data_IF_509107368839
#
_entry.id   IF_509107368839
#
_cell.length_a   1.000
_cell.length_b   1.000
_cell.length_c   1.000
_cell.angle_alpha   90.00
_cell.angle_beta   90.00
_cell.angle_gamma   90.00
#
_symmetry.space_group_name_H-M   'P 1'
#
loop_
_entity.id
_entity.type
_entity.pdbx_description
1 polymer ?
#
# COMPACT_ATOMS: atom_id res chain seq x y z
N UNK A 1 4.50 2.67 -15.27
CA UNK A 1 3.84 2.67 -16.56
C UNK A 1 2.42 2.58 -16.81
N UNK A 2 1.52 3.31 -17.30
CA UNK A 2 0.57 3.43 -18.55
C UNK A 2 0.35 2.59 -19.38
N UNK A 3 -0.35 1.22 -19.07
CA UNK A 3 -1.24 0.54 -20.03
C UNK A 3 -2.78 1.26 -20.69
N UNK A 4 -2.35 2.43 -21.45
CA UNK A 4 -3.61 2.40 -22.21
C UNK A 4 -4.51 1.17 -22.34
N UNK A 5 -5.96 1.71 -21.87
CA UNK A 5 -6.78 0.67 -21.71
C UNK A 5 -6.82 -0.35 -20.65
N UNK A 6 -5.93 -0.60 -19.88
CA UNK A 6 -5.81 -1.74 -19.04
C UNK A 6 -5.65 -1.63 -17.56
N UNK A 7 -5.27 -0.08 -17.30
CA UNK A 7 -5.08 0.40 -16.04
C UNK A 7 -3.71 0.70 -15.82
N UNK A 8 -3.38 1.38 -14.48
CA UNK A 8 -1.78 2.07 -14.12
C UNK A 8 -1.39 1.26 -13.29
N UNK A 9 0.19 0.83 -13.61
CA UNK A 9 0.74 -0.26 -12.46
C UNK A 9 2.42 0.41 -12.72
N UNK A 10 2.66 0.55 -11.84
CA UNK A 10 4.04 0.62 -11.49
C UNK A 10 5.04 -0.97 -11.45
N UNK A 11 5.97 -0.92 -11.97
CA UNK A 11 7.05 -2.09 -11.88
C UNK A 11 8.37 -1.61 -11.76
N UNK A 12 8.71 -2.59 -10.32
CA UNK A 12 9.90 -2.14 -9.88
C UNK A 12 10.68 -3.05 -10.03
N UNK A 13 12.38 -2.50 -10.22
CA UNK A 13 13.69 -3.86 -9.77
C UNK A 13 13.61 -4.15 -11.42
N UNK A 14 12.86 -3.91 -12.04
CA UNK A 14 13.24 -4.72 -13.54
C UNK A 14 14.60 -4.49 -14.38
N UNK A 15 14.79 -5.81 -14.51
CA UNK A 15 16.53 -6.35 -15.14
C UNK A 15 16.39 -5.62 -16.41
N UNK A 16 15.49 -5.59 -17.44
CA UNK A 16 15.64 -5.08 -18.72
C UNK A 16 13.97 -4.95 -19.24
N UNK A 17 13.71 -3.87 -20.16
CA UNK A 17 12.41 -3.48 -20.38
C UNK A 17 11.92 -4.48 -21.05
N UNK A 18 10.38 -4.01 -20.63
CA UNK A 18 9.26 -5.39 -21.36
C UNK A 18 8.50 -4.52 -22.22
N UNK A 19 8.84 -4.79 -23.77
CA UNK A 19 7.93 -4.46 -24.72
C UNK A 19 6.75 -5.23 -24.49
N UNK A 20 5.85 -4.49 -23.66
CA UNK A 20 4.32 -5.50 -23.69
C UNK A 20 3.62 -5.44 -24.66
N UNK A 21 3.35 -4.39 -26.36
CA UNK A 21 3.05 -4.65 -26.85
C UNK A 21 3.49 -5.97 -27.98
N UNK A 22 4.98 -6.63 -27.63
CA UNK A 22 4.94 -7.74 -28.17
C UNK A 22 4.35 -9.20 -27.43
N UNK A 23 4.21 -8.49 -26.10
CA UNK A 23 3.39 -9.74 -25.50
C UNK A 23 1.68 -9.92 -25.49
N UNK A 24 1.00 -9.04 -26.17
CA UNK A 24 -0.23 -8.94 -26.10
C UNK A 24 -0.59 -8.94 -27.73
N UNK A 25 -1.63 -9.95 -27.80
CA UNK A 25 -2.32 -10.40 -29.33
C UNK A 25 -3.37 -9.17 -29.75
N UNK A 26 -3.82 -9.06 -30.73
CA UNK A 26 -4.77 -8.29 -31.47
C UNK A 26 -6.10 -8.77 -31.06
N UNK A 27 -7.27 -8.45 -30.50
CA UNK A 27 -8.23 -9.16 -30.51
C UNK A 27 -8.44 -9.76 -28.92
N UNK A 28 -7.12 -10.06 -28.22
CA UNK A 28 -7.13 -11.00 -26.63
C UNK A 28 -7.96 -10.28 -25.20
N UNK A 29 -8.42 -10.96 -25.33
CA UNK A 29 -9.07 -10.51 -23.66
C UNK A 29 -7.99 -9.35 -23.04
N UNK A 30 -8.48 -8.54 -22.45
CA UNK A 30 -7.85 -7.54 -21.40
C UNK A 30 -6.95 -8.06 -20.28
N UNK A 31 -7.71 -9.11 -19.75
CA UNK A 31 -7.24 -9.79 -18.40
C UNK A 31 -6.34 -10.70 -18.65
N UNK A 32 -6.23 -11.31 -20.09
CA UNK A 32 -5.25 -12.10 -20.39
C UNK A 32 -3.95 -11.20 -20.99
N UNK A 33 -4.11 -10.45 -21.70
CA UNK A 33 -3.29 -9.26 -21.74
C UNK A 33 -2.60 -9.16 -20.88
N UNK A 34 -2.85 -8.69 -19.49
CA UNK A 34 -2.53 -8.07 -18.12
C UNK A 34 -1.92 -9.54 -17.00
N UNK A 35 -2.30 -10.19 -17.51
CA UNK A 35 -1.61 -12.03 -16.86
C UNK A 35 -0.40 -12.12 -18.01
N UNK A 36 -0.01 -12.15 -18.93
CA UNK A 36 0.82 -12.34 -19.75
C UNK A 36 2.28 -11.16 -19.27
N UNK A 37 1.73 -9.71 -18.97
CA UNK A 37 2.62 -8.91 -18.79
C UNK A 37 3.24 -9.56 -17.28
N UNK A 38 2.62 -9.42 -16.50
CA UNK A 38 2.64 -9.72 -14.91
C UNK A 38 3.56 -10.93 -15.06
N UNK A 39 3.03 -12.63 -15.19
CA UNK A 39 3.50 -13.23 -15.20
C UNK A 39 5.46 -12.48 -15.77
N UNK A 40 5.60 -11.97 -16.65
CA UNK A 40 6.97 -11.23 -17.41
C UNK A 40 7.56 -10.94 -16.13
N UNK A 41 7.04 -9.56 -15.33
CA UNK A 41 7.41 -9.14 -15.03
C UNK A 41 7.24 -9.96 -13.52
N UNK A 42 7.47 -10.76 -13.13
CA UNK A 42 7.87 -11.69 -11.97
C UNK A 42 8.77 -12.90 -12.28
N UNK A 43 8.83 -12.71 -13.57
CA UNK A 43 9.49 -14.15 -14.55
C UNK A 43 10.66 -13.39 -14.33
N UNK A 44 11.23 -12.05 -14.75
CA UNK A 44 12.54 -11.49 -14.27
C UNK A 44 12.73 -10.76 -13.08
N UNK A 45 12.19 -10.81 -12.05
CA UNK A 45 12.03 -11.00 -10.63
C UNK A 45 11.48 -8.96 -10.32
N UNK A 46 10.69 -8.78 -10.78
CA UNK A 46 10.06 -7.10 -10.77
C UNK A 46 8.88 -7.76 -10.22
N UNK A 47 8.66 -6.17 -9.75
CA UNK A 47 7.23 -5.60 -8.55
C UNK A 47 6.17 -5.21 -8.64
N UNK A 48 5.04 -5.58 -8.51
CA UNK A 48 4.34 -4.67 -8.98
C UNK A 48 3.39 -4.01 -8.03
N UNK A 49 3.10 -2.98 -8.09
CA UNK A 49 2.32 -1.53 -7.94
C UNK A 49 1.25 -1.57 -8.25
N UNK A 50 0.02 -1.57 -8.08
CA UNK A 50 -1.56 -1.25 -8.45
C UNK A 50 -1.63 0.12 -8.10
N UNK A 51 -1.49 1.25 -8.87
CA UNK A 51 -1.69 2.92 -8.83
C UNK A 51 -2.97 3.00 -8.51
N UNK A 52 -3.99 4.04 -7.70
CA UNK A 52 -4.59 5.20 -7.79
C UNK A 52 -6.09 3.74 -8.13
N UNK A 53 -6.32 2.90 -6.95
CA UNK A 53 -7.35 1.53 -8.09
C UNK A 53 -8.18 2.12 -7.67
N UNK A 54 -8.78 2.69 -6.85
CA UNK A 54 -10.02 3.44 -6.94
C UNK A 54 -10.59 5.25 -7.89
N UNK A 55 -9.23 5.58 -8.14
CA UNK A 55 -9.51 6.54 -9.22
C UNK A 55 -10.60 6.94 -10.32
N UNK A 56 -11.82 7.70 -10.31
CA UNK A 56 -12.74 7.71 -10.89
C UNK A 56 -12.52 8.91 -11.69
N UNK A 57 -12.70 9.08 -13.13
CA UNK A 57 -12.70 10.64 -13.69
C UNK A 57 -13.86 10.42 -14.47
N UNK A 58 -14.92 11.29 -14.05
CA UNK A 58 -16.24 11.19 -14.75
C UNK A 58 -15.84 11.33 -16.96
N UNK A 59 -14.53 11.34 -17.33
CA UNK A 59 -14.12 11.10 -18.53
C UNK A 59 -13.60 10.05 -18.57
N UNK A 60 -12.77 9.30 -17.75
CA UNK A 60 -12.26 8.09 -18.19
C UNK A 60 -11.81 7.40 -16.40
N UNK A 61 -12.16 6.43 -16.45
CA UNK A 61 -12.11 5.40 -15.02
C UNK A 61 -10.30 4.77 -15.27
N UNK A 62 -10.17 6.53 -13.91
CA UNK A 62 -8.47 5.60 -14.38
C UNK A 62 -7.91 4.76 -12.98
N UNK A 63 -9.09 4.07 -12.35
CA UNK A 63 -8.68 3.15 -11.61
C UNK A 63 -8.94 1.77 -12.48
N UNK A 64 -8.60 0.80 -12.07
CA UNK A 64 -8.19 -0.76 -12.49
C UNK A 64 -9.71 -0.96 -12.97
N UNK A 65 -9.98 -1.47 -14.62
CA UNK A 65 -11.04 -1.55 -15.24
C UNK A 65 -11.36 -3.39 -15.41
N UNK A 66 -10.01 -3.85 -15.38
CA UNK A 66 -10.02 -5.45 -15.30
C UNK A 66 -9.40 -6.32 -14.44
N UNK A 67 -10.27 -7.14 -14.43
CA UNK A 67 -10.35 -8.11 -13.16
C UNK A 67 -8.88 -8.78 -12.95
N UNK A 68 -8.11 -8.52 -12.06
CA UNK A 68 -6.52 -9.45 -11.75
C UNK A 68 -7.20 -10.43 -10.72
N UNK A 69 -5.68 -11.73 -10.71
CA UNK A 69 -5.20 -11.95 -9.57
C UNK A 69 -4.73 -11.52 -8.60
N UNK A 70 -5.07 -11.23 -7.13
CA UNK A 70 -4.24 -10.48 -6.24
C UNK A 70 -2.92 -11.11 -6.05
N UNK A 71 -2.65 -12.23 -6.35
CA UNK A 71 -1.19 -13.23 -6.23
C UNK A 71 -0.39 -12.42 -6.56
N UNK A 72 -0.63 -11.61 -7.73
CA UNK A 72 0.36 -10.53 -8.75
C UNK A 72 1.05 -9.49 -7.67
N UNK A 73 0.04 -9.08 -6.93
CA UNK A 73 0.61 -7.62 -6.53
C UNK A 73 1.97 -7.43 -5.44
N UNK A 74 2.34 -6.62 -5.50
CA UNK A 74 3.25 -6.74 -4.40
C UNK A 74 2.81 -5.60 -3.37
N UNK A 75 2.17 -4.25 -4.30
CA UNK A 75 2.11 -3.34 -3.28
C UNK A 75 0.82 -2.35 -3.94
N UNK A 76 0.20 -1.33 -2.94
CA UNK A 76 -1.05 -0.90 -3.39
C UNK A 76 -0.55 0.86 -2.92
N UNK A 77 -1.04 1.66 -3.95
CA UNK A 77 -0.65 3.16 -3.76
C UNK A 77 -2.06 3.51 -3.10
N UNK A 78 -1.90 3.58 -2.08
CA UNK A 78 -3.05 3.81 -0.72
C UNK A 78 -3.13 5.43 -0.48
N UNK A 79 -2.25 6.46 -1.11
CA UNK A 79 -2.39 8.16 -1.34
C UNK A 79 -1.76 8.45 -2.61
N UNK A 80 -2.73 8.91 -3.49
CA UNK A 80 -2.40 9.67 -4.97
C UNK A 80 -2.38 10.99 -4.66
N UNK A 81 -1.48 11.53 -5.38
CA UNK A 81 -1.46 12.91 -5.94
C UNK A 81 -1.51 13.61 -4.73
N UNK A 82 -1.32 15.25 -5.12
CA UNK A 82 -0.45 16.16 -4.00
C UNK A 82 -2.19 16.88 -3.49
N UNK A 83 -2.16 17.24 -2.61
CA UNK A 83 -3.82 18.12 -1.73
C UNK A 83 -4.16 19.17 -2.89
N UNK A 84 -3.12 20.10 -3.52
CA UNK A 84 -3.20 21.00 -4.56
C UNK A 84 -3.88 20.58 -5.36
N UNK A 85 -4.02 19.46 -6.23
CA UNK A 85 -4.30 19.13 -7.63
C UNK A 85 -6.29 18.66 -7.15
N UNK A 86 -6.59 19.08 -6.11
CA UNK A 86 -7.72 18.91 -6.24
C UNK A 86 -8.33 17.36 -6.29
N UNK A 87 -7.72 16.27 -5.78
CA UNK A 87 -7.91 15.23 -4.99
C UNK A 87 -8.83 14.95 -4.29
N UNK A 88 -9.33 13.49 -4.63
CA UNK A 88 -10.82 13.46 -3.50
C UNK A 88 -10.37 12.43 -2.78
N UNK A 89 -9.97 13.22 -0.90
CA UNK A 89 -9.82 11.74 -0.08
C UNK A 89 -10.22 10.42 0.13
N UNK A 90 -11.71 10.60 -0.85
CA UNK A 90 -12.67 9.15 -1.15
C UNK A 90 -12.01 8.51 -1.38
N UNK A 91 -11.02 8.37 -2.29
CA UNK A 91 -10.71 6.95 -3.16
C UNK A 91 -9.15 6.58 -2.55
N UNK A 92 -8.85 7.34 -1.74
CA UNK A 92 -7.45 7.07 -0.90
C UNK A 92 -8.04 6.02 0.54
N UNK A 93 -9.35 6.54 1.38
CA UNK A 93 -9.74 5.97 2.27
C UNK A 93 -10.36 4.36 1.45
N UNK A 94 -11.00 4.44 0.18
CA UNK A 94 -11.34 3.21 -0.37
C UNK A 94 -10.08 1.98 -0.45
N UNK A 95 -8.69 2.77 -1.02
CA UNK A 95 -7.36 1.96 -1.09
C UNK A 95 -7.05 1.54 0.03
N UNK A 96 -7.24 2.38 0.95
CA UNK A 96 -6.94 1.65 2.58
C UNK A 96 -7.56 0.82 3.17
N UNK A 97 -8.78 0.37 3.11
CA UNK A 97 -10.25 -0.70 3.21
C UNK A 97 -9.91 -1.60 1.79
N UNK A 98 -9.40 -1.44 1.08
CA UNK A 98 -8.30 -2.47 0.11
C UNK A 98 -7.36 -3.28 0.48
N UNK A 99 -6.59 -2.25 1.31
CA UNK A 99 -5.49 -3.03 1.38
C UNK A 99 -6.22 -3.75 2.56
N UNK A 100 -6.45 -3.08 3.55
CA UNK A 100 -7.17 -3.77 5.08
C UNK A 100 -7.68 -5.29 4.47
N UNK A 101 -8.47 -5.09 3.78
CA UNK A 101 -9.28 -6.46 3.04
C UNK A 101 -8.11 -7.52 2.83
N UNK A 102 -6.85 -6.64 2.03
CA UNK A 102 -5.76 -7.94 1.52
C UNK A 102 -5.04 -8.45 3.04
N UNK A 103 -4.92 -7.45 3.95
CA UNK A 103 -4.57 -8.05 4.79
C UNK A 103 -4.98 -9.59 5.35
N UNK A 104 -6.20 -8.89 5.47
CA UNK A 104 -7.29 -9.93 6.47
C UNK A 104 -7.14 -11.33 5.64
N UNK A 105 -6.86 -11.09 4.91
CA UNK A 105 -7.08 -12.42 3.37
C UNK A 105 -6.06 -13.18 3.66
N UNK A 106 -4.67 -12.30 4.26
CA UNK A 106 -3.13 -13.25 4.18
C UNK A 106 -2.23 -12.54 3.06
N UNK A 107 -2.63 -11.79 2.35
CA UNK A 107 -2.22 -10.78 1.30
C UNK A 107 -1.10 -10.36 2.00
N UNK A 108 0.44 -10.32 2.02
CA UNK A 108 1.15 -9.44 2.25
C UNK A 108 1.29 -8.23 1.08
N UNK A 109 0.64 -7.37 0.71
CA UNK A 109 0.63 -6.31 0.04
C UNK A 109 0.94 -5.03 0.50
N UNK A 110 1.70 -4.32 0.60
CA UNK A 110 2.41 -3.10 1.21
C UNK A 110 1.98 -1.87 0.35
N UNK A 111 1.64 -0.73 1.37
CA UNK A 111 1.53 0.66 1.17
C UNK A 111 2.37 1.31 0.78
N UNK A 112 1.81 2.23 -0.75
CA UNK A 112 2.84 2.90 -1.00
C UNK A 112 1.95 3.77 -1.64
N UNK A 113 3.20 5.11 -2.03
CA UNK A 113 2.30 6.42 -2.58
C UNK A 113 2.42 6.69 -3.82
N UNK A 114 2.28 7.99 -4.53
CA UNK A 114 2.80 8.32 -5.66
C UNK A 114 2.44 10.12 -6.19
N UNK A 115 2.71 10.92 -6.32
CA UNK A 115 2.11 12.25 -6.53
C UNK A 115 1.10 12.05 -8.10
N UNK A 116 1.32 11.45 -8.87
CA UNK A 116 0.80 11.11 -10.15
C UNK A 116 1.14 12.57 -10.94
N UNK A 117 2.38 12.96 -10.94
CA UNK A 117 2.81 14.15 -11.15
C UNK A 117 2.55 14.48 -12.70
N UNK A 118 1.52 15.65 -13.61
CA UNK A 118 1.49 15.48 -14.33
C UNK A 118 2.07 17.03 -14.62
N UNK A 119 2.84 17.49 -13.53
CA UNK A 119 2.75 19.45 -13.72
C UNK A 119 4.16 19.33 -12.84
N UNK A 120 3.89 20.43 -11.84
CA UNK A 120 5.53 20.85 -10.99
C UNK A 120 5.77 20.58 -9.56
N UNK A 121 4.50 19.86 -8.57
CA UNK A 121 4.62 19.24 -7.91
C UNK A 121 5.33 17.98 -7.68
N UNK A 122 6.69 18.03 -6.72
CA UNK A 122 7.02 16.49 -6.72
C UNK A 122 7.15 16.60 -5.06
N UNK A 123 7.08 14.96 -4.32
CA UNK A 123 7.58 15.00 -3.02
C UNK A 123 6.12 14.85 -2.14
N UNK A 124 4.60 15.51 -2.88
CA UNK A 124 3.65 14.94 -2.07
C UNK A 124 2.46 14.23 -2.66
N UNK A 125 2.14 12.90 -1.82
CA UNK A 125 2.83 12.33 -0.85
C UNK A 125 4.38 11.47 -1.06
N UNK A 126 4.82 11.48 -0.23
CA UNK A 126 6.52 10.91 0.06
C UNK A 126 6.59 9.60 1.04
N UNK A 127 7.05 8.77 0.06
CA UNK A 127 7.47 7.25 0.43
C UNK A 127 8.85 7.25 1.47
N UNK A 128 8.90 6.54 2.93
CA UNK A 128 9.96 6.84 3.65
C UNK A 128 10.37 5.51 3.75
N UNK A 129 11.35 4.99 3.39
CA UNK A 129 12.23 3.91 3.77
C UNK A 129 13.04 3.74 4.80
N UNK A 130 13.80 2.53 5.69
CA UNK A 130 14.40 2.67 6.28
C UNK A 130 15.70 2.17 5.92
N UNK A 131 16.81 2.79 5.69
CA UNK A 131 17.92 2.13 5.32
C UNK A 131 18.93 2.11 5.92
N UNK A 132 19.98 0.56 5.85
CA UNK A 132 21.32 0.19 6.71
C UNK A 132 22.05 1.07 5.48
N UNK A 133 22.20 1.30 4.29
CA UNK A 133 23.18 1.67 3.61
C UNK A 133 22.28 1.95 1.88
N UNK A 134 22.79 3.52 1.32
CA UNK A 134 22.06 3.96 0.26
C UNK A 134 22.85 2.87 -0.88
N UNK A 135 21.45 2.13 -1.86
CA UNK A 135 21.60 1.69 -2.68
C UNK A 135 20.34 1.05 -3.47
N UNK A 136 20.55 1.13 -4.70
CA UNK A 136 18.96 0.66 -5.51
C UNK A 136 18.38 -0.29 -4.94
N UNK A 137 19.54 -1.33 -4.52
CA UNK A 137 19.48 -2.47 -4.11
C UNK A 137 18.27 -2.38 -2.72
N UNK A 138 19.02 -2.12 -2.20
CA UNK A 138 18.50 -1.90 -0.76
C UNK A 138 17.17 -1.16 -0.88
N UNK A 139 17.06 -0.28 -1.34
CA UNK A 139 15.69 0.46 -1.50
C UNK A 139 14.63 -0.70 -1.54
N UNK A 140 14.93 -1.11 -2.87
CA UNK A 140 14.21 -2.18 -3.42
C UNK A 140 13.77 -3.34 -2.24
N UNK A 141 14.47 -4.45 -1.88
CA UNK A 141 14.82 -4.62 -0.48
C UNK A 141 13.74 -4.40 0.42
N UNK A 142 13.62 -3.04 0.98
CA UNK A 142 13.51 -2.77 2.17
C UNK A 142 12.08 -2.31 1.63
N UNK A 143 11.81 -1.88 0.13
CA UNK A 143 10.03 -1.82 0.21
C UNK A 143 9.38 -3.09 0.24
N UNK A 144 9.94 -3.78 -0.47
CA UNK A 144 9.28 -5.64 -0.31
C UNK A 144 9.09 -5.98 0.72
N UNK A 145 10.36 -5.61 1.83
CA UNK A 145 10.11 -6.30 2.86
C UNK A 145 8.87 -5.28 3.77
N UNK A 146 8.04 -4.28 3.34
CA UNK A 146 7.62 -3.15 3.66
C UNK A 146 7.87 -2.50 4.64
N UNK A 147 9.57 -2.39 4.69
CA UNK A 147 10.33 -1.52 5.88
C UNK A 147 9.51 0.36 5.10
N UNK A 148 8.72 0.55 5.34
CA UNK A 148 8.08 2.03 4.40
C UNK A 148 6.99 2.33 5.07
N UNK A 149 6.93 3.72 4.83
CA UNK A 149 5.85 3.91 5.36
C UNK A 149 5.26 5.59 4.61
N UNK A 150 4.11 5.63 4.33
CA UNK A 150 3.50 6.92 3.44
C UNK A 150 3.11 8.00 3.99
N UNK A 151 3.97 9.47 4.03
CA UNK A 151 3.26 10.49 4.83
C UNK A 151 3.70 11.75 3.69
N UNK A 152 1.98 12.81 4.25
CA UNK A 152 2.76 13.94 3.73
C UNK A 152 3.62 15.32 4.63
N UNK A 153 3.52 14.82 5.38
CA UNK A 153 3.59 15.29 7.12
C UNK A 153 5.11 15.55 6.91
N UNK A 154 5.90 15.12 6.30
CA UNK A 154 7.05 14.73 6.53
C UNK A 154 7.78 13.47 6.92
N UNK A 155 9.05 13.66 7.46
CA UNK A 155 9.23 12.00 8.47
C UNK A 155 9.02 12.01 9.53
N UNK A 156 8.45 10.94 9.72
CA UNK A 156 8.31 10.29 11.45
C UNK A 156 9.29 9.93 12.02
N UNK A 157 9.15 9.99 13.47
CA UNK A 157 10.04 9.29 14.18
C UNK A 157 9.38 7.89 15.04
N UNK A 158 9.83 6.86 14.06
CA UNK A 158 9.20 5.71 14.73
C UNK A 158 10.45 4.63 15.62
N UNK A 159 9.76 4.59 16.69
CA UNK A 159 9.88 3.46 17.64
C UNK A 159 9.11 1.73 17.90
N UNK A 160 9.69 1.02 17.41
CA UNK A 160 8.69 -0.26 17.66
C UNK A 160 9.57 -1.40 18.41
N UNK A 161 9.22 -2.29 19.41
CA UNK A 161 9.59 -3.08 19.90
C UNK A 161 9.28 -3.88 20.26
N UNK A 162 9.35 -5.24 19.82
CA UNK A 162 8.75 -6.75 20.01
C UNK A 162 9.32 -7.67 20.88
N UNK A 163 8.87 -7.80 22.45
CA UNK A 163 9.87 -8.42 23.69
C UNK A 163 11.08 -7.51 23.68
N UNK A 164 11.47 -6.38 24.00
CA UNK A 164 12.31 -5.89 24.07
C UNK A 164 13.13 -5.33 22.39
N UNK A 165 13.09 -6.10 21.63
CA UNK A 165 13.80 -6.02 20.41
C UNK A 165 13.51 -4.76 19.78
N UNK A 166 14.28 -4.01 18.76
CA UNK A 166 13.96 -3.19 17.86
C UNK A 166 12.93 -3.96 16.84
N UNK A 167 11.59 -3.56 16.24
CA UNK A 167 11.25 -4.01 15.13
C UNK A 167 11.17 -2.91 14.18
N UNK A 168 10.76 -3.30 12.93
CA UNK A 168 10.16 -2.16 11.56
C UNK A 168 9.30 -2.58 11.45
N UNK A 169 8.18 -1.39 10.55
CA UNK A 169 6.92 -1.80 9.71
C UNK A 169 7.43 -3.34 8.37
N UNK A 170 6.56 -3.71 8.42
CA UNK A 170 6.25 -4.79 7.24
C UNK A 170 7.20 -6.25 8.18
N UNK A 171 7.81 -6.35 9.10
CA UNK A 171 8.32 -7.48 9.69
C UNK A 171 7.20 -7.92 10.98
N UNK A 172 7.56 -9.69 11.02
CA UNK A 172 6.58 -10.46 11.50
C UNK A 172 7.00 -10.60 13.19
N UNK A 173 6.02 -10.73 14.06
CA UNK A 173 6.47 -10.11 15.60
C UNK A 173 5.30 -11.06 16.14
N UNK A 174 5.21 -11.75 17.58
CA UNK A 174 4.39 -12.14 18.33
C UNK A 174 4.12 -11.65 19.32
N UNK A 175 3.12 -11.88 19.80
CA UNK A 175 3.08 -11.69 21.23
C UNK A 175 3.03 -9.62 21.40
N UNK A 176 3.57 -9.35 22.81
CA UNK A 176 3.35 -7.85 23.19
C UNK A 176 4.42 -7.20 22.13
N UNK A 177 3.73 -5.94 21.84
CA UNK A 177 4.17 -5.32 20.88
C UNK A 177 4.34 -3.50 21.44
N UNK A 178 5.89 -3.06 21.78
CA UNK A 178 5.44 -1.60 22.12
C UNK A 178 5.37 -0.46 20.89
N UNK A 179 4.69 0.48 20.59
CA UNK A 179 4.61 1.20 19.48
C UNK A 179 4.98 2.79 19.76
N UNK A 180 5.34 3.71 19.67
CA UNK A 180 5.43 4.98 19.40
C UNK A 180 5.98 5.35 18.54
N UNK A 181 4.79 6.51 17.59
CA UNK A 181 5.20 6.95 16.46
C UNK A 181 4.85 8.65 16.52
N UNK A 182 6.01 9.37 16.22
CA UNK A 182 5.84 11.10 16.49
C UNK A 182 5.95 11.72 15.19
N UNK A 183 5.19 12.54 14.93
CA UNK A 183 4.95 13.62 14.49
C UNK A 183 5.12 14.87 14.38
N UNK A 184 5.22 15.83 13.34
CA UNK A 184 5.21 17.33 13.81
C UNK A 184 4.28 17.95 14.11
N UNK A 185 3.10 17.84 13.72
CA UNK A 185 1.70 17.93 13.32
C UNK A 185 0.63 17.40 14.50
N UNK A 186 -0.26 17.75 15.17
CA UNK A 186 -1.20 17.62 16.16
C UNK A 186 -2.27 16.81 14.57
N UNK A 187 -2.62 15.30 14.72
CA UNK A 187 -3.12 14.84 14.17
C UNK A 187 -4.26 13.75 14.70
N UNK A 188 -4.96 13.22 14.26
CA UNK A 188 -6.00 11.88 14.74
C UNK A 188 -5.08 10.82 14.34
N UNK A 189 -4.06 9.89 15.51
CA UNK A 189 -3.41 8.88 15.12
C UNK A 189 -4.41 7.75 15.38
N UNK A 190 -4.84 6.57 14.64
CA UNK A 190 -5.36 5.53 14.85
C UNK A 190 -4.77 4.38 14.83
N UNK A 191 -4.79 3.01 15.68
CA UNK A 191 -4.16 1.44 15.87
C UNK A 191 -5.14 1.14 15.00
N UNK A 192 -4.69 0.31 13.71
CA UNK A 192 -5.82 -0.47 13.03
C UNK A 192 -5.20 -2.00 13.24
N UNK A 193 -6.16 -2.96 13.76
CA UNK A 193 -5.65 -4.78 13.72
C UNK A 193 -6.73 -5.23 13.18
N UNK A 194 -6.66 -5.85 12.34
CA UNK A 194 -7.45 -6.95 11.14
C UNK A 194 -8.56 -6.00 11.20
N UNK A 195 -8.51 -5.06 10.32
CA UNK A 195 -9.61 -4.04 9.81
C UNK A 195 -10.60 -3.00 10.94
N UNK A 196 -9.91 -3.80 12.28
CA UNK A 196 -10.83 -2.55 13.15
C UNK A 196 -9.55 -1.67 13.61
N UNK A 197 -10.60 -0.31 13.91
CA UNK A 197 -10.08 0.67 14.49
C UNK A 197 -10.03 0.08 16.04
N UNK A 198 -8.71 0.09 16.77
CA UNK A 198 -8.51 -0.26 18.37
C UNK A 198 -8.37 0.58 19.37
N UNK A 199 -8.08 1.88 18.72
CA UNK A 199 -7.41 2.88 19.04
C UNK A 199 -6.96 4.36 18.85
N UNK A 200 -7.62 5.06 19.18
CA UNK A 200 -7.40 6.40 18.45
C UNK A 200 -6.72 7.92 19.58
N UNK A 201 -5.81 8.36 19.45
CA UNK A 201 -5.34 9.53 20.08
C UNK A 201 -5.19 10.45 19.24
N UNK A 202 -5.48 11.87 19.48
CA UNK A 202 -5.45 13.05 19.08
C UNK A 202 -4.19 13.72 19.73
N UNK A 203 -3.01 14.08 18.85
CA UNK A 203 -1.48 14.88 19.04
C UNK A 203 -0.71 14.58 18.12
N UNK A 204 0.39 15.23 18.60
CA UNK A 204 1.72 14.80 17.75
C UNK A 204 2.33 13.68 17.81
N UNK A 205 1.91 13.09 18.65
CA UNK A 205 2.47 11.44 19.13
C UNK A 205 1.19 10.70 19.32
N UNK A 206 1.56 9.46 19.03
CA UNK A 206 0.79 8.03 19.75
C UNK A 206 1.81 6.77 20.28
N UNK A 207 1.53 6.72 21.37
CA UNK A 207 2.47 5.74 22.25
C UNK A 207 0.96 4.62 22.79
N UNK A 208 1.20 3.23 22.35
CA UNK A 208 0.35 2.30 22.30
C UNK A 208 1.34 0.94 22.87
N UNK A 209 0.99 0.02 23.40
CA UNK A 209 1.01 -1.42 24.20
C UNK A 209 0.13 -2.16 23.54
N UNK A 210 0.31 -3.34 22.25
CA UNK A 210 -0.34 -4.35 21.97
C UNK A 210 0.26 -5.47 21.96
N UNK A 211 -0.67 -6.57 21.61
CA UNK A 211 -0.36 -7.74 21.25
C UNK A 211 -1.37 -8.18 20.27
N UNK A 212 0.10 -8.89 19.01
CA UNK A 212 -0.18 -9.63 17.85
C UNK A 212 -0.52 -10.79 18.20
N UNK A 213 -1.52 -11.38 17.91
CA UNK A 213 -1.13 -13.21 17.92
C UNK A 213 -1.24 -13.66 16.38
N UNK A 214 -1.35 -14.89 16.63
CA UNK A 214 -1.46 -15.48 15.28
C UNK A 214 -2.32 -15.02 13.96
N UNK A 215 -1.82 -15.03 12.98
CA UNK A 215 -2.82 -14.20 11.91
C UNK A 215 -3.50 -12.77 12.42
N UNK A 216 -2.84 -12.08 12.77
CA UNK A 216 -2.89 -10.51 13.00
C UNK A 216 -2.25 -10.27 12.35
N UNK A 217 -2.66 -8.83 11.54
CA UNK A 217 -1.91 -7.45 11.71
C UNK A 217 -2.15 -6.45 12.12
N UNK A 218 -1.03 -4.99 12.71
CA UNK A 218 -1.28 -4.09 13.26
C UNK A 218 -0.81 -3.12 12.54
N UNK A 219 -1.54 -2.23 11.96
CA UNK A 219 -0.92 -0.59 11.57
C UNK A 219 -1.54 0.85 12.07
N UNK A 220 -1.05 1.44 11.68
CA UNK A 220 -0.99 2.78 12.47
C UNK A 220 -1.17 3.65 11.07
N UNK A 221 -2.23 4.74 11.24
CA UNK A 221 -2.72 5.96 10.60
C UNK A 221 -2.53 6.75 10.92
N UNK A 222 -2.36 8.53 10.50
CA UNK A 222 -3.09 9.41 11.03
C UNK A 222 -3.83 10.27 9.68
N UNK A 223 -4.73 10.81 10.44
CA UNK A 223 -5.72 11.54 9.68
C UNK A 223 -5.66 13.45 10.06
N UNK A 224 -6.48 14.09 9.83
CA UNK A 224 -6.87 15.55 10.13
C UNK A 224 -8.38 15.04 10.82
N UNK A 225 -9.23 16.01 10.64
CA UNK A 225 -10.42 16.14 11.64
C UNK A 225 -11.50 16.46 10.41
N UNK A 226 -10.68 16.08 9.35
CA UNK A 226 -12.26 16.09 8.20
C UNK A 226 -11.68 14.53 7.44
N UNK A 227 -10.45 13.48 8.32
CA UNK A 227 -10.34 12.36 8.11
C UNK A 227 -9.94 12.18 6.57
N UNK A 228 -8.71 13.00 6.18
CA UNK A 228 -8.35 13.48 5.31
C UNK A 228 -6.84 12.51 5.74
N UNK A 229 -6.50 11.39 5.00
CA UNK A 229 -4.97 10.99 5.48
C UNK A 229 -3.83 11.32 4.79
N UNK A 230 -2.95 11.61 5.98
CA UNK A 230 -1.59 12.55 5.97
C UNK A 230 -0.38 11.58 6.31
N UNK A 231 -0.86 9.67 6.83
CA UNK A 231 0.39 9.11 6.81
C UNK A 231 -0.17 7.48 7.29
N UNK A 232 0.46 6.54 6.66
CA UNK A 232 -0.14 5.30 6.83
C UNK A 232 1.42 4.55 6.49
N UNK A 233 1.38 3.82 8.09
CA UNK A 233 2.59 2.97 8.58
C UNK A 233 2.40 1.58 7.73
N UNK A 234 3.32 0.77 7.34
CA UNK A 234 2.69 -0.36 6.58
C UNK A 234 2.79 -1.49 8.00
N UNK A 235 2.26 -2.71 7.96
CA UNK A 235 2.10 -3.50 9.18
C UNK A 235 2.76 -4.16 9.69
N UNK A 236 3.10 -4.64 10.60
CA UNK A 236 3.47 -5.58 11.68
C UNK A 236 2.32 -6.74 11.90
N UNK A 237 2.64 -7.79 11.85
CA UNK A 237 2.08 -9.34 11.82
C UNK A 237 2.55 -10.18 12.39
N UNK A 238 1.82 -11.40 12.49
CA UNK A 238 2.29 -12.76 12.58
C UNK A 238 1.58 -13.84 11.49
N UNK A 239 2.35 -14.27 11.05
CA UNK A 239 1.71 -15.89 10.22
C UNK A 239 0.27 -15.41 9.78
N UNK A 240 0.45 -14.46 8.76
CA UNK A 240 -0.58 -14.21 7.85
C UNK A 240 -0.90 -15.04 6.97
N UNK A 241 0.42 -15.49 6.41
CA UNK A 241 0.42 -16.62 5.43
C UNK A 241 -0.40 -18.22 5.31
N UNK A 242 -0.65 -17.82 6.69
CA UNK A 242 -1.33 -19.06 7.08
C UNK A 242 -3.27 -18.71 7.11
N UNK A 243 -2.99 -18.00 6.69
CA UNK A 243 -4.61 -17.37 6.36
C UNK A 243 -5.22 -17.90 4.90
N UNK A 244 -5.93 -18.74 4.84
CA UNK A 244 -6.52 -19.06 3.61
C UNK A 244 -7.33 -17.96 2.81
N UNK A 245 -6.88 -17.86 1.79
CA UNK A 245 -7.36 -16.49 1.10
C UNK A 245 -9.22 -16.64 1.02
N UNK A 246 -10.17 -16.17 0.94
CA UNK A 246 -11.35 -15.89 0.36
C UNK A 246 -11.40 -15.60 -0.72
N UNK A 247 -11.04 -14.00 -0.67
CA UNK A 247 -10.49 -13.51 -1.94
C UNK A 247 -9.82 -13.66 -2.74
N UNK A 248 -9.93 -13.76 -4.11
CA UNK A 248 -8.83 -14.39 -4.96
C UNK A 248 -8.42 -12.94 -6.13
N UNK A 249 -9.25 -12.27 -6.68
CA UNK A 249 -9.58 -11.37 -7.69
C UNK A 249 -9.97 -9.69 -6.99
N UNK A 250 -9.15 -8.85 -8.01
CA UNK A 250 -9.55 -7.72 -7.68
C UNK A 250 -11.08 -7.65 -7.09
N UNK A 251 -11.80 -7.72 -8.46
CA UNK A 251 -13.51 -7.08 -8.58
C UNK A 251 -13.97 -7.87 -7.37
N UNK A 252 -13.49 -8.56 -6.43
CA UNK A 252 -13.94 -9.63 -5.37
C UNK A 252 -14.09 -8.30 -4.48
N UNK A 253 -12.74 -7.74 -4.48
CA UNK A 253 -12.17 -6.53 -3.07
C UNK A 253 -13.38 -5.24 -3.25
N UNK A 254 -13.41 -4.81 -5.20
CA UNK A 254 -13.58 -4.06 -5.57
C UNK A 254 -15.49 -3.85 -4.93
N UNK A 255 -15.76 -5.11 -5.22
CA UNK A 255 -17.67 -5.41 -5.31
C UNK A 255 -17.80 -5.08 -4.25
N UNK A 256 -16.92 -5.40 -2.86
CA UNK A 256 -16.95 -5.36 -1.49
C UNK A 256 -16.87 -4.41 -0.68
N UNK A 257 -16.26 -3.80 -1.53
CA UNK A 257 -16.24 -1.74 -0.88
C UNK A 257 -17.38 -0.91 -1.59
N UNK A 258 -17.89 -0.91 -2.76
CA UNK A 258 -18.88 -0.11 -3.74
C UNK A 258 -20.60 -0.56 -2.93
N UNK A 259 -20.89 -1.79 -2.52
CA UNK A 259 -21.80 -2.54 -1.88
C UNK A 259 -22.49 -1.39 -0.52
N UNK A 260 -21.71 -0.83 0.10
CA UNK A 260 -21.11 -0.22 1.39
C UNK A 260 -21.90 1.37 0.69
#
# INVERSE_FOLDING_TARGET
MTLDDLGHFNFFGLKEFIDYYSLVEEGEKKEESLRKIFDRVKEIGGYISLNHPFHNSRKMPLGLMYDIELKYLDFLEVINSPTSNGRNPYYDKKALEALDILWCNGYKIFAVSGSDNHGMIIGDPLNYVKLDEYSTKNILETFKKGRCYVSRIGELELEYKNNGRVVYPGEEVEGKVEIKVRGKENLIWKVIKNNKVIETVIGNEIITEQVVNEKEYLRIEATDIEHEIFAVINPIYNSIEKIEPQIKRWFEIKDSIWRE
#
